data_IF_985267283228
#
_entry.id   IF_985267283228
#
_cell.length_a   1.000
_cell.length_b   1.000
_cell.length_c   1.000
_cell.angle_alpha   90.00
_cell.angle_beta   90.00
_cell.angle_gamma   90.00
#
_symmetry.space_group_name_H-M   'P 1'
#
loop_
_entity.id
_entity.type
_entity.pdbx_description
1 polymer ?
#
# COMPACT_ATOMS: atom_id res chain seq x y z
N UNK A 1 -26.52 -5.35 -2.06
CA UNK A 1 -27.46 -4.65 -1.01
C UNK A 1 -27.24 -3.06 -1.62
N UNK A 2 -25.93 -2.52 -1.36
CA UNK A 2 -25.15 -1.46 -1.67
C UNK A 2 -25.37 -0.53 -3.24
N UNK A 3 -25.15 -1.74 -3.93
CA UNK A 3 -25.32 -0.94 -5.67
C UNK A 3 -26.97 -1.63 -6.03
N UNK A 4 -27.71 -2.59 -5.32
CA UNK A 4 -28.83 -2.52 -5.74
C UNK A 4 -29.91 -1.40 -4.89
N UNK A 5 -29.46 -0.49 -4.30
CA UNK A 5 -30.32 0.31 -3.39
C UNK A 5 -29.75 1.92 -3.77
N UNK A 6 -28.35 1.80 -4.29
CA UNK A 6 -28.04 3.55 -4.95
C UNK A 6 -27.80 3.26 -5.82
N UNK A 7 -27.21 2.24 -6.86
CA UNK A 7 -27.09 2.39 -8.13
C UNK A 7 -25.70 2.65 -8.53
N UNK A 8 -24.81 2.60 -7.24
CA UNK A 8 -23.27 2.79 -7.56
C UNK A 8 -23.07 1.59 -6.31
N UNK A 9 -21.29 2.10 -6.82
CA UNK A 9 -20.25 1.19 -5.96
C UNK A 9 -19.74 1.84 -5.19
N UNK A 10 -20.07 0.38 -3.95
CA UNK A 10 -19.20 1.25 -2.31
C UNK A 10 -17.61 1.52 -2.62
N UNK A 11 -17.73 3.01 -2.43
CA UNK A 11 -16.20 3.17 -2.85
C UNK A 11 -15.42 2.79 -1.43
N UNK A 12 -15.87 2.15 -0.45
CA UNK A 12 -14.85 1.97 0.63
C UNK A 12 -15.06 0.21 0.85
N UNK A 13 -14.96 -0.24 -0.21
CA UNK A 13 -15.56 -1.69 -0.50
C UNK A 13 -14.02 -2.30 -0.08
N UNK A 14 -12.88 -1.83 -0.82
CA UNK A 14 -11.56 -2.25 -0.47
C UNK A 14 -10.72 -1.86 0.95
N UNK A 15 -11.68 -0.97 1.80
CA UNK A 15 -11.23 -0.75 3.11
C UNK A 15 -11.83 -1.50 3.83
N UNK A 16 -13.11 -1.97 3.41
CA UNK A 16 -13.26 -2.77 4.57
C UNK A 16 -12.80 -4.11 4.41
N UNK A 17 -12.81 -4.97 3.60
CA UNK A 17 -11.82 -6.34 3.50
C UNK A 17 -10.66 -6.04 3.89
N UNK A 18 -9.89 -5.10 3.77
CA UNK A 18 -8.87 -4.94 4.80
C UNK A 18 -8.63 -4.78 6.17
N UNK A 19 -10.14 -4.18 6.63
CA UNK A 19 -9.93 -4.27 8.16
C UNK A 19 -10.98 -5.00 8.64
N UNK A 20 -11.81 -5.61 8.30
CA UNK A 20 -12.76 -6.85 8.76
C UNK A 20 -11.64 -8.05 9.52
N UNK A 21 -10.48 -7.77 8.94
CA UNK A 21 -9.43 -8.98 9.63
C UNK A 21 -8.46 -8.34 10.83
N UNK A 22 -8.24 -7.02 10.65
CA UNK A 22 -7.92 -6.46 11.82
C UNK A 22 -7.85 -6.90 13.52
N UNK A 23 -7.03 -7.56 13.72
CA UNK A 23 -7.19 -7.83 15.60
C UNK A 23 -7.64 -7.15 16.30
N UNK A 24 -8.28 -5.79 16.19
CA UNK A 24 -8.81 -4.46 16.79
C UNK A 24 -10.31 -5.18 16.90
N UNK A 25 -10.75 -6.04 16.00
CA UNK A 25 -12.47 -6.28 15.65
C UNK A 25 -12.16 -7.99 15.76
N UNK A 26 -11.23 -8.53 15.74
CA UNK A 26 -11.39 -10.00 16.31
C UNK A 26 -11.57 -9.97 17.51
N UNK A 27 -10.70 -9.70 18.37
CA UNK A 27 -10.75 -9.34 20.13
C UNK A 27 -11.63 -9.53 20.57
N UNK A 28 -12.83 -8.97 20.39
CA UNK A 28 -13.89 -8.36 21.27
C UNK A 28 -14.58 -9.35 21.61
N UNK A 29 -14.52 -10.43 21.63
CA UNK A 29 -15.63 -11.48 22.09
C UNK A 29 -15.00 -12.60 23.08
N UNK A 30 -13.19 -12.26 23.34
CA UNK A 30 -12.43 -13.46 24.34
C UNK A 30 -12.10 -12.79 25.14
N UNK A 31 -12.11 -11.30 25.42
CA UNK A 31 -11.48 -10.82 26.79
C UNK A 31 -12.84 -10.08 28.07
N UNK A 32 -13.57 -11.46 28.29
CA UNK A 32 -14.25 -11.09 29.59
C UNK A 32 -13.30 -11.95 30.96
N UNK A 33 -12.18 -11.35 31.11
CA UNK A 33 -11.50 -12.22 32.50
C UNK A 33 -12.10 -11.60 33.63
N UNK A 34 -12.08 -12.43 34.71
CA UNK A 34 -13.27 -11.92 35.73
C UNK A 34 -11.90 -11.24 37.03
N UNK A 35 -12.23 -10.30 37.23
CA UNK A 35 -11.58 -9.70 38.85
C UNK A 35 -11.77 -10.27 40.01
N UNK A 36 -10.04 -10.48 40.04
CA UNK A 36 -9.89 -10.97 41.65
C UNK A 36 -9.86 -9.81 42.73
N UNK A 37 -10.57 -10.61 43.81
CA UNK A 37 -11.15 -10.01 44.90
C UNK A 37 -9.74 -10.49 45.71
N UNK A 38 -9.41 -9.01 46.49
CA UNK A 38 -8.35 -8.98 47.75
C UNK A 38 -8.72 -9.01 49.07
N UNK A 39 -8.14 -10.24 49.26
CA UNK A 39 -8.81 -10.56 50.93
C UNK A 39 -7.10 -10.11 51.88
N UNK A 40 -8.00 -8.74 52.53
CA UNK A 40 -7.35 -8.17 53.22
C UNK A 40 -6.62 -8.85 55.37
N UNK A 41 -6.00 -9.60 55.27
CA UNK A 41 -5.97 -10.57 56.86
C UNK A 41 -4.97 -9.16 57.66
N UNK A 42 -5.86 -8.63 58.58
CA UNK A 42 -4.90 -8.18 60.11
C UNK A 42 -4.05 -8.94 60.93
N UNK A 43 -3.29 -7.82 61.73
CA UNK A 43 -3.22 -7.87 62.81
C UNK A 43 -2.58 -9.23 63.86
N UNK A 44 -1.26 -9.86 64.30
CA UNK A 44 -0.88 -8.81 65.37
C UNK A 44 0.28 -9.60 65.93
N UNK A 45 1.04 -8.46 66.80
CA UNK A 45 1.99 -9.28 67.69
C UNK A 45 2.33 -9.13 69.06
N UNK A 46 2.90 -10.23 69.66
CA UNK A 46 2.68 -10.12 71.35
C UNK A 46 4.53 -10.90 71.38
N UNK A 47 5.22 -10.08 71.86
CA UNK A 47 6.85 -9.94 72.88
C UNK A 47 5.95 -10.79 73.99
N UNK A 48 7.00 -11.83 74.02
CA UNK A 48 7.40 -12.36 75.84
C UNK A 48 8.66 -12.42 75.77
N UNK A 49 9.13 -11.36 77.19
CA UNK A 49 10.49 -11.23 78.03
C UNK A 49 10.61 -12.34 79.06
N UNK A 50 11.90 -12.77 78.74
CA UNK A 50 12.21 -13.88 79.70
C UNK A 50 13.68 -13.70 80.17
N UNK A 51 14.01 -13.33 81.07
CA UNK A 51 15.26 -12.81 81.48
C UNK A 51 15.97 -14.42 82.31
N UNK A 52 17.24 -14.28 82.00
CA UNK A 52 17.97 -14.78 82.91
C UNK A 52 19.26 -15.77 82.58
N UNK A 53 20.32 -15.51 83.06
CA UNK A 53 21.82 -16.80 83.10
C UNK A 53 22.65 -16.90 82.47
N UNK A 54 23.28 -15.83 82.23
CA UNK A 54 24.72 -15.73 81.87
C UNK A 54 25.63 -16.33 82.66
N UNK A 55 26.09 -17.68 81.63
CA UNK A 55 27.15 -18.71 81.67
C UNK A 55 28.01 -19.22 81.24
N UNK A 56 29.19 -18.61 80.91
CA UNK A 56 30.66 -18.05 80.07
C UNK A 56 31.32 -19.58 79.62
N UNK A 57 31.26 -20.10 78.51
CA UNK A 57 31.83 -21.32 78.57
C UNK A 57 31.89 -20.83 76.70
N UNK A 58 33.18 -19.99 76.72
CA UNK A 58 33.44 -19.21 75.26
C UNK A 58 34.12 -20.76 74.69
N UNK A 59 33.22 -21.44 73.88
CA UNK A 59 33.50 -22.60 72.56
C UNK A 59 32.93 -21.62 71.45
N UNK A 60 34.06 -21.14 70.94
CA UNK A 60 33.88 -20.78 69.58
C UNK A 60 33.53 -20.94 68.62
N UNK A 61 32.30 -21.76 68.97
CA UNK A 61 31.34 -21.98 67.71
C UNK A 61 30.81 -20.90 67.04
N UNK A 62 31.12 -20.48 65.89
CA UNK A 62 30.44 -19.81 64.99
C UNK A 62 29.10 -19.79 64.97
N UNK A 63 27.87 -18.97 65.73
CA UNK A 63 26.75 -19.55 65.25
C UNK A 63 26.66 -19.76 63.66
N UNK A 64 25.49 -20.59 62.72
CA UNK A 64 25.31 -20.26 61.98
C UNK A 64 24.37 -18.99 61.38
N UNK A 65 24.66 -18.73 59.91
CA UNK A 65 24.60 -17.57 59.99
C UNK A 65 22.79 -17.43 59.94
N UNK A 66 22.28 -17.18 60.63
CA UNK A 66 21.01 -16.87 60.51
C UNK A 66 19.97 -16.43 59.49
N UNK A 67 18.86 -16.69 58.97
CA UNK A 67 17.93 -16.53 57.94
C UNK A 67 18.18 -15.15 57.36
N UNK A 68 17.76 -14.18 57.98
CA UNK A 68 18.38 -12.82 57.52
C UNK A 68 19.52 -12.50 56.87
N UNK A 69 20.79 -13.07 57.35
CA UNK A 69 22.12 -13.14 56.72
C UNK A 69 22.31 -13.95 55.18
N UNK A 70 21.24 -15.16 55.36
CA UNK A 70 21.63 -15.89 53.97
C UNK A 70 20.81 -15.09 53.21
N UNK A 71 19.32 -14.50 53.30
CA UNK A 71 18.67 -13.60 52.83
C UNK A 71 19.52 -12.55 51.88
N UNK A 72 20.07 -11.86 52.60
CA UNK A 72 20.95 -11.11 52.69
C UNK A 72 21.94 -11.39 51.82
N UNK A 73 22.81 -12.36 51.96
CA UNK A 73 23.72 -13.09 50.67
C UNK A 73 23.07 -13.43 49.58
N UNK A 74 21.94 -13.98 49.45
CA UNK A 74 20.99 -14.22 48.37
C UNK A 74 20.78 -12.92 47.76
N UNK A 75 20.26 -11.85 48.12
CA UNK A 75 19.57 -10.93 47.28
C UNK A 75 21.10 -10.26 47.13
N UNK A 76 22.37 -10.01 47.61
CA UNK A 76 23.43 -9.75 46.77
C UNK A 76 24.07 -10.33 45.88
N UNK A 77 23.99 -11.96 46.06
CA UNK A 77 24.27 -12.43 44.47
C UNK A 77 23.25 -12.57 43.51
N UNK A 78 21.99 -12.19 43.73
CA UNK A 78 20.93 -11.63 42.66
C UNK A 78 20.99 -10.24 42.35
N UNK A 79 21.80 -9.57 42.92
CA UNK A 79 22.30 -8.11 42.06
C UNK A 79 23.73 -8.40 41.88
N UNK A 80 24.40 -8.95 41.40
CA UNK A 80 25.96 -9.42 40.82
C UNK A 80 25.52 -9.75 39.86
N UNK A 81 24.59 -11.14 39.73
CA UNK A 81 24.56 -12.27 38.60
C UNK A 81 23.84 -11.65 37.93
N UNK A 82 24.37 -10.71 36.44
CA UNK A 82 24.22 -10.81 35.21
C UNK A 82 23.20 -10.67 34.75
N UNK A 83 22.03 -10.09 35.52
CA UNK A 83 20.41 -9.64 35.02
C UNK A 83 19.90 -9.00 34.06
N UNK A 84 21.05 -7.84 33.60
CA UNK A 84 21.19 -6.77 32.94
C UNK A 84 21.22 -6.89 31.60
N UNK A 85 22.24 -7.83 31.27
CA UNK A 85 22.36 -8.00 29.85
C UNK A 85 21.17 -9.04 29.29
N UNK A 86 20.28 -9.59 29.80
CA UNK A 86 19.44 -10.20 29.07
C UNK A 86 18.84 -10.15 28.82
N UNK A 87 18.03 -8.26 29.39
CA UNK A 87 16.87 -7.44 29.43
C UNK A 87 17.10 -6.51 28.50
N UNK A 88 18.72 -6.16 28.53
CA UNK A 88 19.23 -5.09 27.18
C UNK A 88 19.02 -6.03 26.20
N UNK A 89 19.67 -7.35 25.69
CA UNK A 89 19.23 -8.12 24.49
C UNK A 89 17.43 -7.92 24.08
N UNK A 90 16.82 -8.08 25.50
CA UNK A 90 14.89 -8.69 24.53
C UNK A 90 14.94 -7.22 24.06
N UNK A 91 15.34 -5.67 24.89
CA UNK A 91 14.59 -4.33 24.26
C UNK A 91 15.25 -4.16 22.61
N UNK A 92 16.55 -4.40 22.99
CA UNK A 92 17.28 -4.57 21.28
C UNK A 92 16.25 -5.30 20.30
N UNK A 93 15.88 -6.79 20.64
CA UNK A 93 15.40 -7.71 19.68
C UNK A 93 14.06 -6.85 19.40
N UNK A 94 13.07 -6.53 20.26
CA UNK A 94 11.78 -5.97 20.02
C UNK A 94 11.99 -4.31 19.19
N UNK A 95 13.43 -3.85 19.67
CA UNK A 95 13.24 -2.21 18.54
C UNK A 95 13.88 -2.67 17.17
N UNK A 96 14.31 -3.94 17.10
CA UNK A 96 14.81 -4.52 15.50
C UNK A 96 13.53 -4.94 15.16
N UNK A 97 12.49 -5.60 15.40
CA UNK A 97 11.59 -6.32 15.42
C UNK A 97 10.47 -4.86 14.98
N UNK A 98 10.07 -3.86 16.06
CA UNK A 98 9.60 -2.19 15.16
C UNK A 98 10.18 -1.93 13.78
N UNK A 99 11.52 -1.62 14.16
CA UNK A 99 11.96 -1.32 12.58
C UNK A 99 11.59 -2.04 11.37
N UNK A 100 11.96 -3.05 11.46
CA UNK A 100 11.38 -4.45 10.54
C UNK A 100 10.12 -4.35 9.43
N UNK A 101 9.09 -4.10 10.61
CA UNK A 101 7.71 -3.92 10.83
C UNK A 101 7.86 -2.79 10.09
N UNK A 102 8.09 -1.19 10.72
CA UNK A 102 8.17 -0.51 9.98
C UNK A 102 8.51 0.14 8.53
N UNK A 103 9.79 -0.58 8.23
CA UNK A 103 10.27 -0.74 7.28
C UNK A 103 9.71 -1.81 5.97
N UNK A 104 8.81 -2.57 6.69
CA UNK A 104 8.28 -3.39 5.29
C UNK A 104 6.77 -2.74 5.36
N UNK A 105 6.18 -2.11 5.99
CA UNK A 105 5.16 -1.48 5.70
C UNK A 105 5.50 -0.35 5.10
N UNK A 106 6.65 0.75 4.48
CA UNK A 106 7.53 1.65 3.91
C UNK A 106 7.48 1.06 2.70
N UNK A 107 8.08 0.03 2.33
CA UNK A 107 8.01 -0.96 1.43
C UNK A 107 6.76 -1.54 0.98
N UNK A 108 6.06 -1.55 1.64
CA UNK A 108 4.58 -2.11 0.83
C UNK A 108 4.05 -0.87 0.22
N UNK A 109 3.69 0.42 0.66
CA UNK A 109 3.48 1.44 0.58
C UNK A 109 3.83 2.03 -0.48
N UNK A 110 5.07 1.95 -0.93
CA UNK A 110 5.97 2.25 -1.92
C UNK A 110 5.36 1.65 -3.30
N UNK A 111 5.61 -0.12 -3.17
CA UNK A 111 5.22 -0.69 -4.05
C UNK A 111 3.66 -0.30 -4.43
N UNK A 112 2.95 0.13 -3.44
CA UNK A 112 1.42 0.13 -4.16
C UNK A 112 1.83 1.47 -5.12
N UNK A 113 2.50 2.39 -4.26
CA UNK A 113 2.65 3.86 -5.29
C UNK A 113 2.96 3.59 -6.27
N UNK A 114 4.24 3.02 -7.03
CA UNK A 114 4.77 2.43 -7.78
C UNK A 114 3.58 1.64 -9.06
N UNK A 115 3.27 0.75 -8.35
CA UNK A 115 2.07 -0.07 -9.13
C UNK A 115 0.89 1.30 -9.65
N UNK A 116 0.40 1.98 -8.99
CA UNK A 116 -0.79 2.22 -9.02
C UNK A 116 0.07 3.77 -10.54
N UNK A 117 1.11 4.18 -10.38
CA UNK A 117 1.82 5.25 -11.02
C UNK A 117 2.21 4.45 -12.52
N UNK A 118 2.23 3.23 -12.57
CA UNK A 118 2.23 2.23 -13.65
C UNK A 118 1.07 2.17 -14.77
N UNK A 119 0.09 1.90 -13.60
CA UNK A 119 -1.16 1.68 -14.10
C UNK A 119 -1.87 3.21 -15.16
N UNK A 120 -1.51 4.19 -14.07
CA UNK A 120 -1.65 5.57 -14.88
C UNK A 120 -0.92 5.79 -16.06
N UNK A 121 0.46 5.81 -15.86
CA UNK A 121 1.55 6.14 -17.05
C UNK A 121 1.01 4.73 -18.62
N UNK A 122 0.43 3.64 -17.93
CA UNK A 122 -0.50 2.80 -19.25
C UNK A 122 -1.68 2.96 -19.27
N UNK A 123 -2.43 3.56 -18.84
CA UNK A 123 -3.71 4.69 -19.25
C UNK A 123 -3.29 5.82 -19.95
N UNK A 124 -2.76 6.61 -19.59
CA UNK A 124 -1.92 8.15 -20.31
C UNK A 124 -1.44 7.30 -21.85
N UNK A 125 -0.67 6.47 -21.72
CA UNK A 125 -0.34 5.92 -23.23
C UNK A 125 -1.36 5.46 -24.17
N UNK A 126 -2.26 4.14 -23.74
CA UNK A 126 -3.30 4.26 -24.32
C UNK A 126 -4.37 5.54 -25.00
N UNK A 127 -4.42 6.11 -23.98
CA UNK A 127 -4.83 7.41 -24.59
C UNK A 127 -4.39 8.43 -25.86
N UNK A 128 -2.78 8.26 -26.04
CA UNK A 128 -2.60 9.20 -26.31
C UNK A 128 -2.45 8.25 -28.00
N UNK A 129 -2.21 7.11 -27.69
CA UNK A 129 -2.15 6.47 -29.00
C UNK A 129 -3.50 6.10 -30.00
N UNK A 130 -4.77 6.00 -29.16
CA UNK A 130 -5.84 6.28 -29.57
C UNK A 130 -6.46 7.43 -29.98
N UNK A 131 -5.60 8.90 -29.53
CA UNK A 131 -5.89 10.35 -30.41
C UNK A 131 -4.86 10.41 -31.64
N UNK A 132 -3.87 9.91 -31.64
CA UNK A 132 -2.76 9.56 -32.68
C UNK A 132 -3.53 8.70 -34.27
N UNK A 133 -3.92 7.63 -34.02
CA UNK A 133 -4.44 7.06 -34.46
C UNK A 133 -5.71 7.25 -34.89
N UNK A 134 -6.67 8.31 -34.82
CA UNK A 134 -7.93 9.58 -34.78
C UNK A 134 -7.42 9.79 -35.92
N UNK A 135 -6.23 10.78 -35.48
CA UNK A 135 -5.68 12.35 -36.60
C UNK A 135 -5.27 11.53 -37.30
N UNK A 136 -4.49 10.11 -37.43
CA UNK A 136 -3.97 9.42 -38.52
C UNK A 136 -4.85 8.84 -39.72
N UNK A 137 -5.67 8.50 -39.35
CA UNK A 137 -7.44 8.12 -40.02
C UNK A 137 -7.88 9.25 -40.03
N UNK A 138 -8.37 10.67 -39.73
CA UNK A 138 -8.37 11.52 -40.51
C UNK A 138 -7.90 11.99 -41.33
N UNK A 139 -6.53 12.29 -41.36
CA UNK A 139 -5.76 12.45 -42.29
C UNK A 139 -5.76 11.95 -43.22
N UNK A 140 -5.72 10.13 -43.45
CA UNK A 140 -5.95 9.83 -44.22
C UNK A 140 -7.34 9.63 -45.32
N UNK A 141 -8.52 9.95 -44.63
CA UNK A 141 -9.64 10.28 -45.25
C UNK A 141 -9.25 11.79 -46.39
N UNK A 142 -8.94 12.62 -45.55
CA UNK A 142 -8.21 13.69 -46.51
C UNK A 142 -7.65 14.23 -47.35
N UNK A 143 -6.49 13.32 -47.32
CA UNK A 143 -5.97 12.51 -48.50
C UNK A 143 -6.67 12.21 -49.40
N UNK A 144 -7.46 11.77 -49.32
CA UNK A 144 -8.63 10.71 -50.10
C UNK A 144 -9.40 11.18 -51.05
N UNK A 145 -9.85 11.89 -49.94
CA UNK A 145 -10.76 13.79 -50.85
C UNK A 145 -10.26 14.36 -51.56
N UNK A 146 -8.54 14.69 -50.92
CA UNK A 146 -8.09 15.29 -51.93
C UNK A 146 -8.05 15.01 -52.77
N UNK A 147 -7.46 13.64 -53.76
CA UNK A 147 -7.19 12.66 -54.58
C UNK A 147 -7.83 12.24 -55.27
N UNK A 148 -9.85 12.22 -54.87
CA UNK A 148 -10.69 12.07 -55.49
C UNK A 148 -11.15 13.88 -56.32
N UNK A 149 -10.89 14.85 -55.92
CA UNK A 149 -11.48 15.98 -56.00
C UNK A 149 -10.19 15.75 -57.43
N UNK A 150 -8.83 15.66 -57.07
CA UNK A 150 -8.01 16.20 -58.25
C UNK A 150 -7.92 14.95 -59.52
N UNK A 151 -8.48 14.31 -59.66
CA UNK A 151 -9.03 12.78 -60.27
C UNK A 151 -10.18 13.53 -61.07
N UNK A 152 -11.21 13.93 -60.61
CA UNK A 152 -12.47 14.66 -60.90
C UNK A 152 -12.03 15.81 -61.62
N UNK A 153 -11.16 17.29 -61.21
CA UNK A 153 -10.63 17.83 -61.79
C UNK A 153 -9.87 17.65 -63.43
N UNK A 154 -8.74 16.60 -63.24
CA UNK A 154 -8.42 15.81 -64.25
C UNK A 154 -9.04 15.50 -65.86
N UNK A 155 -10.08 14.69 -65.22
CA UNK A 155 -11.55 14.21 -65.90
C UNK A 155 -11.58 15.41 -66.73
N UNK A 156 -12.82 16.23 -66.16
CA UNK A 156 -13.12 17.20 -66.55
C UNK A 156 -12.41 18.06 -67.26
N UNK A 157 -10.91 18.36 -67.12
CA UNK A 157 -10.29 18.70 -68.44
C UNK A 157 -9.72 18.23 -69.21
N UNK A 158 -9.80 16.96 -69.27
CA UNK A 158 -9.82 16.33 -70.52
C UNK A 158 -10.84 16.16 -71.45
N UNK A 159 -12.32 15.94 -70.33
CA UNK A 159 -13.38 16.45 -71.54
C UNK A 159 -13.34 17.87 -71.93
N UNK A 160 -13.06 18.68 -71.40
CA UNK A 160 -13.56 19.97 -72.23
C UNK A 160 -12.32 20.39 -73.45
N UNK A 161 -11.10 19.58 -73.13
CA UNK A 161 -9.91 19.12 -73.95
C UNK A 161 -10.24 18.11 -75.40
N UNK A 162 -11.44 16.98 -75.32
CA UNK A 162 -12.12 16.92 -76.45
C UNK A 162 -12.95 17.41 -76.88
N UNK A 163 -13.79 17.95 -76.08
CA UNK A 163 -15.14 18.62 -76.38
C UNK A 163 -14.57 19.88 -77.74
N UNK A 164 -13.69 20.52 -77.28
CA UNK A 164 -12.66 21.65 -78.29
C UNK A 164 -12.46 21.20 -79.00
N UNK A 165 -11.51 20.45 -79.15
CA UNK A 165 -10.80 19.71 -80.35
C UNK A 165 -11.97 19.28 -81.70
N UNK A 166 -13.28 18.86 -81.05
CA UNK A 166 -14.18 17.98 -82.21
C UNK A 166 -15.11 19.37 -82.65
N UNK A 167 -14.99 20.50 -81.61
CA UNK A 167 -15.77 22.05 -82.00
C UNK A 167 -14.43 22.26 -82.76
N UNK A 168 -13.81 22.45 -82.74
CA UNK A 168 -12.87 22.72 -83.85
C UNK A 168 -12.36 22.07 -85.49
N UNK A 169 -12.54 20.50 -85.02
CA UNK A 169 -12.97 19.78 -86.35
C UNK A 169 -14.03 20.24 -86.99
N UNK A 170 -15.34 20.36 -86.45
CA UNK A 170 -16.43 20.38 -86.85
C UNK A 170 -16.20 22.60 -87.91
N UNK A 171 -15.64 23.07 -87.03
CA UNK A 171 -15.43 24.39 -87.85
C UNK A 171 -15.29 24.09 -89.07
N UNK A 172 -14.05 23.50 -88.89
CA UNK A 172 -12.52 22.82 -90.58
C UNK A 172 -14.01 22.51 -91.65
N UNK A 173 -14.86 21.35 -90.61
CA UNK A 173 -15.57 21.06 -91.91
C UNK A 173 -16.33 21.70 -92.18
N UNK A 174 -17.55 22.68 -91.81
CA UNK A 174 -18.43 23.88 -92.23
C UNK A 174 -17.67 24.48 -92.98
N UNK A 175 -16.66 25.05 -92.74
CA UNK A 175 -15.79 26.15 -93.25
C UNK A 175 -15.49 25.29 -95.12
N UNK A 176 -15.30 24.33 -94.89
CA UNK A 176 -14.98 23.14 -96.35
C UNK A 176 -15.99 23.02 -97.13
N UNK A 177 -16.91 22.52 -96.43
CA UNK A 177 -18.60 22.70 -97.06
C UNK A 177 -19.29 23.96 -97.65
N UNK A 178 -18.95 25.10 -97.14
CA UNK A 178 -19.47 26.33 -97.99
C UNK A 178 -18.57 27.03 -98.70
N UNK A 179 -17.62 26.12 -99.33
CA UNK A 179 -17.12 26.81 -100.37
C UNK A 179 -17.36 25.96 -102.04
N UNK A 180 -18.18 25.72 -102.14
CA UNK A 180 -18.65 24.56 -103.62
C UNK A 180 -19.99 25.47 -103.58
#
# INVERSE_FOLDING_TARGET
>A
MYKAEYGKKFMFEHCWNVLKYAPKWLNSHQNETPRRKRTETTSSSVNLEDKGVANDSNINLERPPGRKAEKARLNKQKSDEGSSSNVEVMLNAMADDKKKIAESRLEFLERGRVQYMELENKRLCIKEEKINLAKMKEERERIKEEETIRLAIMKEERERKKEERERMKEERERKRRGKH
#
